data_IF_855390747792
#
_entry.id   IF_855390747792
#
_cell.length_a   1.000
_cell.length_b   1.000
_cell.length_c   1.000
_cell.angle_alpha   90.00
_cell.angle_beta   90.00
_cell.angle_gamma   90.00
#
_symmetry.space_group_name_H-M   'P 1'
#
loop_
_entity.id
_entity.type
_entity.pdbx_description
1 polymer ?
#
# COMPACT_ATOMS: atom_id res chain seq x y z
N UNK A 1 -17.20 31.69 19.62
CA UNK A 1 -16.23 31.88 19.59
C UNK A 1 -15.12 30.95 20.08
N UNK A 2 -15.18 30.56 21.37
CA UNK A 2 -14.54 29.09 22.15
C UNK A 2 -14.91 27.66 21.89
N UNK A 3 -15.88 27.55 21.70
CA UNK A 3 -16.25 26.16 20.78
C UNK A 3 -16.10 26.12 19.91
N UNK A 4 -15.92 26.87 18.70
CA UNK A 4 -15.17 26.67 17.24
C UNK A 4 -13.97 26.51 17.54
N UNK A 5 -12.79 26.63 18.32
CA UNK A 5 -11.23 26.92 19.00
C UNK A 5 -11.31 25.95 19.11
N UNK A 6 -12.40 24.85 20.22
CA UNK A 6 -12.13 23.46 20.53
C UNK A 6 -12.24 22.83 19.55
N UNK A 7 -13.31 22.63 19.16
CA UNK A 7 -13.74 21.64 18.00
C UNK A 7 -12.86 21.98 16.92
N UNK A 8 -12.22 22.69 16.38
CA UNK A 8 -11.04 22.94 14.94
C UNK A 8 -9.90 22.32 15.66
N UNK A 9 -9.54 22.35 16.98
CA UNK A 9 -8.06 21.90 17.96
C UNK A 9 -8.41 20.18 17.74
N UNK A 10 -9.59 20.14 18.24
CA UNK A 10 -9.65 18.59 18.33
C UNK A 10 -9.33 18.17 16.86
N UNK A 11 -10.08 18.22 15.78
CA UNK A 11 -10.54 18.17 14.50
C UNK A 11 -8.84 18.06 13.76
N UNK A 12 -8.34 19.21 14.12
CA UNK A 12 -6.51 19.31 13.74
C UNK A 12 -5.83 18.15 14.28
N UNK A 13 -5.93 18.13 15.64
CA UNK A 13 -5.18 17.19 16.53
C UNK A 13 -5.35 15.49 15.56
N UNK A 14 -6.76 15.31 15.60
CA UNK A 14 -6.97 13.81 15.23
C UNK A 14 -6.80 13.71 13.37
N UNK A 15 -6.78 14.93 13.05
CA UNK A 15 -5.96 14.86 11.61
C UNK A 15 -4.43 14.31 11.24
N UNK A 16 -3.67 15.45 12.39
CA UNK A 16 -2.36 15.04 12.36
C UNK A 16 -2.24 13.79 13.45
N UNK A 17 -2.51 13.05 14.07
CA UNK A 17 -2.46 11.91 14.50
C UNK A 17 -2.80 10.98 13.85
N UNK A 18 -3.82 10.70 12.50
CA UNK A 18 -4.39 9.59 11.94
C UNK A 18 -3.05 9.84 10.49
N UNK A 19 -2.55 11.25 10.11
CA UNK A 19 -1.60 11.08 9.40
C UNK A 19 -0.57 10.83 9.28
N UNK A 20 -0.52 10.78 10.50
CA UNK A 20 1.19 10.43 11.07
C UNK A 20 1.10 8.69 10.78
N UNK A 21 0.04 7.86 11.77
CA UNK A 21 -0.21 6.78 11.83
C UNK A 21 -0.61 6.39 9.80
N UNK A 22 -1.07 7.04 9.16
CA UNK A 22 -1.05 6.14 8.05
C UNK A 22 0.33 6.42 7.05
N UNK A 23 1.16 6.97 7.03
CA UNK A 23 2.68 7.27 6.93
C UNK A 23 3.18 5.99 7.48
N UNK A 24 2.74 5.67 8.91
CA UNK A 24 3.67 4.62 9.19
C UNK A 24 3.04 3.15 9.13
N UNK A 25 1.60 3.06 8.65
CA UNK A 25 1.41 1.95 8.24
C UNK A 25 1.42 1.91 6.90
N UNK A 26 1.64 3.05 6.00
CA UNK A 26 2.08 2.82 4.48
C UNK A 26 3.18 1.96 4.25
N UNK A 27 4.31 2.19 4.91
CA UNK A 27 5.34 1.32 4.72
C UNK A 27 5.37 -0.02 5.00
N UNK A 28 4.23 -0.49 6.04
CA UNK A 28 4.05 -1.89 6.26
C UNK A 28 3.35 -2.79 5.10
N UNK A 29 2.33 -1.61 4.22
CA UNK A 29 1.47 -1.94 3.14
C UNK A 29 1.92 -2.10 1.99
N UNK A 30 3.08 -1.30 1.71
CA UNK A 30 4.12 -1.64 0.63
C UNK A 30 4.94 -2.98 0.91
N UNK A 31 5.61 -3.28 1.86
CA UNK A 31 6.35 -4.44 2.14
C UNK A 31 5.13 -6.00 2.30
N UNK A 32 4.62 -5.54 2.58
CA UNK A 32 2.72 -6.66 2.44
C UNK A 32 2.61 -6.72 1.07
N UNK A 33 2.64 -5.99 0.59
CA UNK A 33 2.20 -6.15 -1.05
C UNK A 33 3.59 -6.80 -1.92
N UNK A 34 4.57 -6.47 -1.63
CA UNK A 34 5.66 -6.60 -2.42
C UNK A 34 6.07 -8.39 -1.76
N UNK A 35 5.47 -8.65 -0.65
CA UNK A 35 5.58 -10.07 -0.25
C UNK A 35 4.60 -10.84 -0.91
N UNK A 36 3.39 -10.35 -1.17
CA UNK A 36 2.84 -11.03 -2.09
C UNK A 36 3.05 -11.06 -3.19
N UNK A 37 3.21 -10.14 -4.34
CA UNK A 37 4.20 -10.14 -5.27
C UNK A 37 5.17 -11.39 -5.44
N UNK A 38 6.15 -11.38 -4.25
CA UNK A 38 6.58 -12.70 -4.21
C UNK A 38 6.35 -13.41 -4.18
N UNK A 39 5.48 -14.58 -3.31
CA UNK A 39 4.95 -15.47 -3.32
C UNK A 39 3.93 -15.45 -4.33
N UNK A 40 3.78 -14.80 -5.49
CA UNK A 40 2.94 -14.99 -6.66
C UNK A 40 3.79 -15.83 -8.01
N UNK A 41 4.78 -14.67 -7.71
CA UNK A 41 5.90 -14.75 -8.99
C UNK A 41 6.71 -16.12 -8.58
N UNK A 42 6.89 -16.55 -7.53
CA UNK A 42 7.30 -17.84 -6.79
C UNK A 42 6.98 -19.50 -7.17
N UNK A 43 5.29 -18.99 -7.46
CA UNK A 43 4.55 -19.92 -7.86
C UNK A 43 4.32 -20.06 -9.31
N UNK A 44 4.84 -19.10 -10.24
CA UNK A 44 4.52 -18.92 -11.62
C UNK A 44 5.85 -19.84 -12.72
N UNK A 45 5.76 -20.26 -13.50
CA UNK A 45 6.94 -21.37 -13.98
C UNK A 45 7.93 -20.67 -14.36
N UNK A 46 8.09 -18.83 -14.06
CA UNK A 46 8.89 -18.49 -14.27
C UNK A 46 10.34 -18.33 -15.63
N UNK A 47 9.19 -18.16 -16.80
CA UNK A 47 9.30 -18.87 -18.38
C UNK A 47 9.42 -17.75 -18.79
N UNK A 48 8.79 -16.46 -18.28
CA UNK A 48 8.37 -15.52 -19.25
C UNK A 48 7.65 -15.09 -20.41
N UNK A 49 7.17 -16.52 -20.83
CA UNK A 49 6.08 -16.95 -21.95
C UNK A 49 5.32 -15.43 -22.47
N UNK A 50 5.56 -14.66 -21.77
CA UNK A 50 3.94 -13.31 -22.28
C UNK A 50 3.07 -13.97 -22.36
N UNK A 51 2.39 -14.92 -22.09
CA UNK A 51 1.19 -15.42 -22.53
C UNK A 51 -0.10 -14.41 -21.71
N UNK A 52 0.23 -14.31 -20.53
CA UNK A 52 -0.67 -13.31 -19.82
C UNK A 52 -1.10 -11.68 -20.08
N UNK A 53 -0.05 -11.44 -21.25
CA UNK A 53 -0.19 -9.80 -21.84
C UNK A 53 1.07 -8.95 -21.11
N UNK A 54 1.76 -9.31 -20.20
CA UNK A 54 2.74 -8.69 -19.22
C UNK A 54 4.13 -9.33 -19.98
N UNK A 55 5.22 -8.57 -20.09
CA UNK A 55 6.69 -8.94 -20.18
C UNK A 55 7.22 -9.99 -19.44
N UNK A 56 6.88 -10.29 -18.53
CA UNK A 56 7.38 -11.23 -17.43
C UNK A 56 6.55 -11.60 -16.26
N UNK A 57 6.87 -12.52 -15.58
CA UNK A 57 5.90 -13.15 -14.21
C UNK A 57 5.64 -12.10 -13.19
N UNK A 58 6.99 -11.56 -13.18
CA UNK A 58 6.54 -10.59 -12.45
C UNK A 58 6.17 -9.35 -12.54
N UNK A 59 6.07 -8.48 -13.56
CA UNK A 59 4.99 -7.30 -13.54
C UNK A 59 3.62 -8.11 -13.87
N UNK A 60 3.69 -9.43 -14.15
CA UNK A 60 2.23 -9.93 -13.95
C UNK A 60 1.84 -9.88 -12.30
N UNK A 61 2.33 -10.32 -11.93
CA UNK A 61 2.39 -11.21 -10.06
C UNK A 61 2.24 -9.70 -9.23
N UNK A 62 2.88 -8.19 -10.17
CA UNK A 62 2.45 -7.22 -9.54
C UNK A 62 1.14 -6.34 -9.90
N UNK A 63 0.81 -7.11 -11.28
CA UNK A 63 -0.09 -6.51 -11.27
C UNK A 63 -1.99 -6.90 -10.71
N UNK A 64 -1.75 -8.14 -10.42
CA UNK A 64 -2.81 -9.11 -9.35
C UNK A 64 -2.35 -8.88 -7.83
#
# INVERSE_FOLDING_TARGET
MTAALVLGGIGLVAAILLSIARRALASRQDSNADAVVTAIDAILPQSQCAQCGYPGCRPYAQAV
#
